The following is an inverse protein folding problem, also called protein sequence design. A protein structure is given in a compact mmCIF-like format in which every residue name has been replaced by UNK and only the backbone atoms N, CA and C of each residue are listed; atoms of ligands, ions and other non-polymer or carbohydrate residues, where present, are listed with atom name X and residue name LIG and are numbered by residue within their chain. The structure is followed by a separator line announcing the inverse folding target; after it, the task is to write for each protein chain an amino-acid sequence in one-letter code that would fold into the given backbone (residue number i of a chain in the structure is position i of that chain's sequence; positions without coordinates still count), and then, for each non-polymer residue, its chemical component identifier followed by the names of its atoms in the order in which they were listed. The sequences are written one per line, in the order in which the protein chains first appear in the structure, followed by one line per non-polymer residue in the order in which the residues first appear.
data_IF_825063001673
#
_entry.id   IF_825063001673
#
_cell.length_a   1.000
_cell.length_b   1.000
_cell.length_c   1.000
_cell.angle_alpha   90.00
_cell.angle_beta   90.00
_cell.angle_gamma   90.00
#
_symmetry.space_group_name_H-M   'P 1'
#
loop_
_entity.id
_entity.type
_entity.pdbx_description
1 polymer ?
#
# COMPACT_ATOMS: atom_id res chain seq x y z
N UNK A 1 38.60 -5.82 3.42
CA UNK A 1 37.13 -5.42 3.27
C UNK A 1 36.45 -4.41 3.94
N UNK A 2 36.77 -2.95 3.48
CA UNK A 2 35.72 -1.77 4.58
C UNK A 2 34.42 -1.02 3.93
N UNK A 3 34.88 -1.59 2.12
CA UNK A 3 33.50 -1.21 1.30
C UNK A 3 32.01 -1.28 1.02
N UNK A 4 32.07 -2.73 1.80
CA UNK A 4 30.45 -3.33 1.96
C UNK A 4 29.66 -2.86 2.70
N UNK A 5 29.71 -2.55 3.99
CA UNK A 5 29.12 -1.66 5.22
C UNK A 5 28.67 -0.47 4.78
N UNK A 6 29.54 0.46 4.32
CA UNK A 6 29.30 1.87 3.62
C UNK A 6 28.53 1.93 2.58
N UNK A 7 27.75 1.03 1.60
CA UNK A 7 26.70 1.01 0.85
C UNK A 7 25.36 0.56 1.45
N UNK A 8 25.33 -0.22 2.71
CA UNK A 8 24.34 -0.39 3.17
C UNK A 8 23.70 -0.05 3.42
N UNK A 9 24.26 1.24 4.61
CA UNK A 9 23.93 2.66 5.26
C UNK A 9 23.48 3.49 4.51
N UNK A 10 23.98 4.14 3.46
CA UNK A 10 23.70 5.24 2.44
C UNK A 10 22.35 4.83 1.75
N UNK A 11 21.81 3.68 1.58
CA UNK A 11 20.82 3.42 1.02
C UNK A 11 19.27 3.26 2.04
N UNK A 12 19.30 3.03 3.05
CA UNK A 12 18.71 3.05 4.37
C UNK A 12 18.43 4.28 5.14
N UNK A 13 18.94 5.34 4.52
CA UNK A 13 19.23 6.85 4.85
C UNK A 13 17.34 7.41 4.26
N UNK A 14 16.11 6.85 5.39
CA UNK A 14 15.13 7.78 5.27
C UNK A 14 14.28 7.65 4.06
N UNK A 15 13.95 6.77 3.78
CA UNK A 15 12.48 6.90 3.61
C UNK A 15 11.42 7.59 4.75
N UNK A 16 11.33 8.56 4.59
CA UNK A 16 10.68 9.35 5.44
C UNK A 16 9.32 8.75 5.85
N UNK A 17 8.96 9.25 7.31
CA UNK A 17 7.91 8.44 7.77
C UNK A 17 6.61 8.52 6.80
N UNK A 18 6.61 9.40 5.86
CA UNK A 18 5.28 9.73 5.12
C UNK A 18 5.34 9.28 3.55
N UNK A 19 6.80 8.86 2.96
CA UNK A 19 6.90 7.95 1.88
C UNK A 19 6.70 6.52 2.53
N UNK A 20 6.23 6.02 3.35
CA UNK A 20 6.11 4.84 3.65
C UNK A 20 5.54 4.15 3.73
N UNK A 21 5.22 2.77 2.80
CA UNK A 21 3.50 2.40 2.63
C UNK A 21 2.96 2.36 3.56
N UNK A 22 1.22 2.78 3.38
CA UNK A 22 -0.02 2.50 4.10
C UNK A 22 -0.89 1.94 3.75
N UNK A 23 -1.50 0.85 4.61
CA UNK A 23 -2.57 0.80 4.46
C UNK A 23 -4.10 1.36 4.30
N UNK A 24 -4.78 1.41 3.40
CA UNK A 24 -5.99 2.01 3.61
C UNK A 24 -6.86 2.06 4.88
N UNK A 25 -7.61 3.32 4.58
CA UNK A 25 -8.24 3.48 6.20
C UNK A 25 -9.18 2.49 6.68
N UNK A 26 -9.85 2.32 5.63
CA UNK A 26 -10.54 0.97 5.97
C UNK A 26 -10.04 -0.63 6.57
N UNK A 27 -9.04 -1.18 6.41
CA UNK A 27 -8.06 -1.86 6.91
C UNK A 27 -7.90 -1.76 8.61
N UNK A 28 -8.09 -0.20 9.09
CA UNK A 28 -8.19 -0.13 10.30
C UNK A 28 -9.13 0.02 11.30
N UNK A 29 -10.15 0.37 10.02
CA UNK A 29 -11.90 -0.12 10.63
C UNK A 29 -12.42 -1.23 10.76
N UNK A 30 -11.82 -2.05 9.78
CA UNK A 30 -11.99 -3.76 10.69
C UNK A 30 -11.49 -4.18 11.69
N UNK A 31 -10.46 -3.82 12.48
CA UNK A 31 -10.02 -4.07 13.57
C UNK A 31 -10.20 -2.89 14.67
N UNK A 32 -11.22 -2.21 14.89
CA UNK A 32 -12.18 -1.25 15.91
C UNK A 32 -12.56 -2.02 16.75
N UNK A 33 -12.77 -3.31 16.61
CA UNK A 33 -12.76 -4.43 18.21
C UNK A 33 -11.82 -4.31 19.40
N UNK A 34 -10.33 -4.26 18.84
CA UNK A 34 -9.26 -3.93 19.73
C UNK A 34 -9.05 -2.62 20.16
N UNK A 35 -8.14 -2.48 21.49
CA UNK A 35 -7.97 -1.27 21.93
C UNK A 35 -6.90 -0.11 20.61
N UNK A 36 -7.16 0.66 20.65
CA UNK A 36 -6.24 1.97 19.48
C UNK A 36 -4.78 1.28 19.89
N UNK A 37 -3.81 1.49 20.63
CA UNK A 37 -2.61 0.85 20.46
C UNK A 37 -2.35 -0.21 19.78
N UNK A 38 -3.30 -1.36 20.05
CA UNK A 38 -3.28 -2.64 19.36
C UNK A 38 -3.33 -2.51 18.06
N UNK A 39 -4.13 -1.51 17.52
CA UNK A 39 -4.73 -1.49 16.06
C UNK A 39 -3.89 -0.71 16.00
N UNK A 40 -3.04 0.07 16.27
CA UNK A 40 -1.76 1.07 15.53
C UNK A 40 -0.70 0.20 15.04
N UNK A 41 -0.11 -0.53 16.65
CA UNK A 41 0.88 -1.29 16.61
C UNK A 41 1.01 -2.63 15.32
N UNK A 42 -0.08 -3.63 15.29
CA UNK A 42 -0.58 -4.37 14.23
C UNK A 42 -0.50 -4.05 12.76
N UNK A 43 -1.31 -2.47 12.10
CA UNK A 43 -1.10 -1.79 11.34
C UNK A 43 0.13 -1.53 10.86
N UNK A 44 0.96 -0.87 11.40
CA UNK A 44 2.25 -0.35 11.40
C UNK A 44 3.31 -1.96 10.86
N UNK A 45 3.14 -2.71 11.96
CA UNK A 45 3.73 -4.15 11.21
C UNK A 45 3.19 -4.70 10.16
N UNK A 46 2.40 -4.72 9.60
CA UNK A 46 1.27 -5.10 8.80
C UNK A 46 2.06 -4.23 7.44
N UNK A 47 1.94 -2.98 7.52
CA UNK A 47 2.84 -2.01 6.74
C UNK A 47 4.14 -2.67 5.99
N UNK A 48 5.07 -3.16 7.35
CA UNK A 48 6.26 -3.66 7.14
C UNK A 48 6.59 -4.38 6.27
N UNK A 49 5.59 -5.02 5.85
CA UNK A 49 5.76 -6.64 4.96
C UNK A 49 5.95 -6.25 3.85
N UNK A 50 7.09 -7.25 3.27
CA UNK A 50 6.91 -7.27 1.63
C UNK A 50 6.53 -8.45 1.15
N UNK A 51 5.79 -9.22 1.66
CA UNK A 51 5.17 -10.42 1.17
C UNK A 51 3.77 -10.65 2.44
N UNK A 52 2.82 -10.97 1.40
CA UNK A 52 1.33 -11.10 1.94
C UNK A 52 1.19 -12.25 2.95
N UNK A 53 2.05 -13.25 2.53
CA UNK A 53 1.25 -14.54 3.59
C UNK A 53 1.80 -14.33 5.02
N UNK A 54 3.64 -13.58 5.07
CA UNK A 54 3.88 -13.59 6.54
C UNK A 54 2.96 -12.98 7.26
N UNK A 55 2.45 -11.46 5.89
CA UNK A 55 1.39 -10.70 7.35
C UNK A 55 0.24 -11.43 7.30
N UNK A 56 -0.08 -12.05 6.76
CA UNK A 56 -1.64 -12.93 7.00
C UNK A 56 -1.36 -13.70 8.08
N UNK A 57 0.09 -14.60 8.30
CA UNK A 57 0.40 -15.04 9.36
C UNK A 57 0.24 -14.00 10.72
N UNK A 58 0.91 -13.16 10.62
CA UNK A 58 1.08 -12.10 11.86
C UNK A 58 -0.60 -11.88 11.85
N UNK A 59 -1.12 -11.32 11.22
CA UNK A 59 -2.54 -10.66 11.20
C UNK A 59 -3.38 -12.13 11.84
N UNK A 60 -3.50 -12.82 11.66
CA UNK A 60 -4.55 -14.32 12.30
C UNK A 60 -3.37 -14.21 13.78
N UNK A 61 -2.33 -13.95 13.86
CA UNK A 61 -2.06 -14.76 15.32
C UNK A 61 -2.37 -13.37 16.21
N UNK A 62 -2.24 -12.19 15.71
CA UNK A 62 -3.00 -11.07 16.50
C UNK A 62 -4.93 -11.01 16.56
N UNK A 63 -5.42 -11.45 15.68
CA UNK A 63 -6.57 -11.20 15.27
C UNK A 63 -6.89 -12.57 16.52
N UNK A 64 -6.68 -13.66 16.70
CA UNK A 64 -6.44 -14.76 17.93
C UNK A 64 -6.66 -14.14 18.83
N UNK A 65 -5.15 -13.09 19.51
CA UNK A 65 -5.37 -12.67 20.27
C UNK A 65 -6.07 -12.02 20.96
N UNK A 66 -6.51 -10.53 20.18
CA UNK A 66 -7.39 -9.81 20.22
C UNK A 66 -9.07 -9.85 19.96
N UNK A 67 -9.53 -10.96 19.69
CA UNK A 67 -10.79 -10.81 19.22
C UNK A 67 -11.62 -10.68 20.60
N UNK A 68 -12.61 -9.88 20.55
CA UNK A 68 -13.95 -9.46 21.29
C UNK A 68 -15.13 -10.01 20.63
N UNK A 69 -15.87 -10.83 21.67
CA UNK A 69 -16.75 -11.46 20.81
C UNK A 69 -17.71 -10.41 20.19
N UNK A 70 -18.69 -10.96 19.45
CA UNK A 70 -19.81 -9.60 18.69
C UNK A 70 -20.18 -9.43 19.76
N UNK A 71 -20.57 -10.12 20.47
CA UNK A 71 -22.16 -9.24 21.44
C UNK A 71 -21.79 -7.82 21.64
N UNK A 72 -20.31 -7.57 22.24
CA UNK A 72 -20.15 -5.74 21.82
C UNK A 72 -20.53 -5.02 20.67
N UNK A 73 -20.34 -5.49 19.84
CA UNK A 73 -20.33 -5.12 18.48
C UNK A 73 -21.79 -4.66 17.50
N UNK A 74 -22.35 -6.05 17.98
CA UNK A 74 -24.21 -5.82 17.73
C UNK A 74 -24.59 -4.71 18.27
N UNK A 75 -24.35 -4.72 19.47
CA UNK A 75 -24.72 -3.60 20.20
C UNK A 75 -24.42 -1.83 19.71
N UNK A 76 -23.37 -1.80 19.30
CA UNK A 76 -22.57 -0.46 19.18
C UNK A 76 -22.52 -0.21 17.30
N UNK A 77 -22.47 -1.17 16.85
CA UNK A 77 -21.97 -0.65 15.51
C UNK A 77 -22.32 -1.47 14.50
N UNK A 78 -23.69 -2.41 14.90
CA UNK A 78 -24.78 -2.60 13.59
C UNK A 78 -24.47 -3.91 12.46
N UNK A 79 -22.94 -4.07 12.71
CA UNK A 79 -22.24 -4.93 11.62
C UNK A 79 -21.89 -6.16 12.48
N UNK A 80 -22.20 -7.27 12.74
CA UNK A 80 -21.27 -8.58 13.02
C UNK A 80 -20.12 -8.86 11.72
N UNK A 81 -19.11 -8.41 11.57
CA UNK A 81 -18.36 -8.83 10.74
C UNK A 81 -18.00 -9.86 12.01
N UNK A 82 -18.10 -11.27 11.43
CA UNK A 82 -17.29 -12.37 12.24
C UNK A 82 -15.81 -12.32 11.99
N UNK A 83 -15.12 -13.28 13.01
CA UNK A 83 -13.90 -13.02 12.45
C UNK A 83 -13.33 -13.51 11.51
N UNK A 84 -13.90 -14.47 10.65
CA UNK A 84 -13.92 -14.96 9.70
C UNK A 84 -13.68 -13.90 7.97
N UNK A 85 -14.67 -13.09 8.13
CA UNK A 85 -14.91 -11.81 7.30
C UNK A 85 -14.05 -11.28 7.87
N UNK A 86 -13.44 -10.41 8.99
CA UNK A 86 -12.65 -9.18 9.01
C UNK A 86 -11.41 -10.48 8.40
N UNK A 87 -11.07 -11.37 9.09
CA UNK A 87 -9.77 -12.04 8.66
C UNK A 87 -9.82 -11.97 6.53
N UNK A 88 -11.02 -12.40 6.15
CA UNK A 88 -11.06 -12.59 4.82
C UNK A 88 -10.75 -11.05 3.97
N UNK A 89 -11.44 -10.30 4.62
CA UNK A 89 -11.26 -8.46 4.64
C UNK A 89 -10.21 -7.88 4.58
N UNK A 90 -9.55 -8.07 5.52
CA UNK A 90 -7.97 -8.07 6.28
C UNK A 90 -7.06 -8.89 4.61
N UNK A 91 -7.23 -9.71 4.30
CA UNK A 91 -6.61 -10.45 3.03
C UNK A 91 -6.72 -9.55 1.92
N UNK A 92 -7.70 -9.40 1.28
CA UNK A 92 -7.73 -8.10 0.22
C UNK A 92 -7.41 -7.04 0.28
N UNK A 93 -7.37 -6.43 1.37
CA UNK A 93 -6.46 -5.34 1.82
C UNK A 93 -4.85 -5.49 1.83
N UNK A 94 -4.81 -6.65 2.49
CA UNK A 94 -2.65 -7.00 2.07
C UNK A 94 -2.34 -7.38 0.62
N UNK A 95 -3.41 -7.69 -0.15
CA UNK A 95 -3.13 -8.43 -1.09
C UNK A 95 -2.56 -6.87 -1.94
N UNK A 96 -3.96 -6.33 -1.98
CA UNK A 96 -3.91 -5.10 -2.63
C UNK A 96 -2.88 -4.09 -2.11
N UNK A 97 -2.82 -3.90 -1.25
CA UNK A 97 -1.58 -3.04 -0.54
C UNK A 97 -0.28 -3.36 -1.21
N UNK A 98 0.08 -4.87 -1.00
CA UNK A 98 1.14 -5.57 -2.04
C UNK A 98 1.42 -5.02 -3.10
N UNK A 99 -0.07 -5.60 -4.09
CA UNK A 99 0.36 -4.78 -5.27
C UNK A 99 0.21 -3.37 -5.78
N UNK A 100 -0.04 -2.58 -5.00
CA UNK A 100 -0.17 -0.90 -5.07
C UNK A 100 1.54 -0.19 -4.67
N UNK A 101 2.44 -1.32 -3.71
CA UNK A 101 3.14 -0.95 -3.42
C UNK A 101 4.33 -1.50 -5.02
N UNK A 102 4.59 -2.45 -4.95
CA UNK A 102 4.96 -2.99 -6.35
C UNK A 102 4.37 -1.95 -7.43
N UNK A 103 3.51 -1.63 -7.45
CA UNK A 103 3.38 -0.82 -8.81
C UNK A 103 4.32 0.47 -8.74
N UNK A 104 3.82 1.37 -7.63
CA UNK A 104 4.54 2.40 -6.77
C UNK A 104 6.21 2.10 -7.09
N UNK A 105 6.43 1.54 -6.63
CA UNK A 105 8.04 1.19 -6.42
C UNK A 105 8.78 0.82 -8.27
N UNK A 106 7.49 0.15 -8.71
CA UNK A 106 8.03 -0.44 -10.58
C UNK A 106 7.92 1.59 -11.38
N UNK A 107 7.65 1.89 -10.92
CA UNK A 107 6.88 3.26 -11.64
C UNK A 107 7.66 4.11 -11.29
N UNK A 108 8.12 4.21 -9.95
CA UNK A 108 9.16 5.37 -9.52
C UNK A 108 10.93 4.91 -9.78
N UNK A 109 10.60 3.15 -9.88
CA UNK A 109 12.17 2.72 -10.54
C UNK A 109 12.45 3.15 -11.95
N UNK A 110 11.49 3.31 -12.57
CA UNK A 110 11.33 2.69 -14.06
C UNK A 110 11.62 4.84 -14.66
N UNK A 111 11.10 5.82 -14.04
CA UNK A 111 11.44 7.07 -13.81
C UNK A 111 12.65 7.46 -13.49
N UNK A 112 13.69 7.39 -12.82
CA UNK A 112 14.33 7.17 -12.47
C UNK A 112 15.55 6.68 -13.28
N UNK A 113 15.24 5.59 -13.83
CA UNK A 113 16.06 4.44 -15.00
C UNK A 113 16.25 5.60 -16.30
N UNK A 114 14.60 6.17 -16.49
CA UNK A 114 14.60 7.38 -17.88
C UNK A 114 14.82 8.62 -17.97
N UNK A 115 15.57 8.74 -16.24
CA UNK A 115 15.94 10.22 -16.04
C UNK A 115 14.45 11.04 -16.26
N UNK A 116 13.51 10.90 -15.64
CA UNK A 116 12.63 11.56 -16.23
C UNK A 116 12.13 12.48 -14.42
N UNK A 117 12.80 11.54 -13.35
CA UNK A 117 12.76 11.63 -11.60
C UNK A 117 14.07 11.40 -11.58
N UNK A 118 14.58 12.60 -10.56
CA UNK A 118 15.51 11.81 -9.39
C UNK A 118 15.20 11.27 -7.94
N UNK A 119 16.24 11.50 -7.67
CA UNK A 119 15.75 10.10 -6.08
C UNK A 119 14.62 10.98 -5.43
N UNK A 120 15.07 12.03 -5.06
CA UNK A 120 13.97 13.02 -4.14
C UNK A 120 12.62 13.13 -4.41
N UNK A 121 12.32 13.70 -6.17
CA UNK A 121 11.35 13.24 -6.60
C UNK A 121 10.21 12.39 -6.74
N UNK A 122 11.07 11.33 -6.88
CA UNK A 122 10.35 9.66 -6.51
C UNK A 122 9.68 9.23 -4.89
N UNK A 123 10.47 10.35 -3.72
CA UNK A 123 9.86 9.67 -2.73
C UNK A 123 8.90 10.95 -2.76
N UNK A 124 9.00 12.09 -2.81
CA UNK A 124 7.88 12.84 -2.77
C UNK A 124 6.63 12.38 -3.87
N UNK A 125 7.24 11.82 -4.88
CA UNK A 125 5.89 11.18 -5.57
C UNK A 125 5.07 9.89 -4.68
N UNK A 126 6.06 8.90 -3.94
CA UNK A 126 5.78 8.19 -3.31
C UNK A 126 4.83 8.55 -2.25
N UNK A 127 5.13 9.46 -1.47
CA UNK A 127 4.22 10.16 -0.28
C UNK A 127 2.51 10.62 -1.33
N UNK A 128 2.87 11.34 -1.90
CA UNK A 128 1.62 11.53 -2.64
C UNK A 128 0.61 10.32 -2.84
N UNK A 129 1.32 9.57 -3.56
CA UNK A 129 0.67 8.13 -3.78
C UNK A 129 0.25 7.70 -2.66
N UNK A 130 0.88 7.34 -1.41
CA UNK A 130 0.43 6.99 -0.48
C UNK A 130 -0.49 7.45 0.83
N UNK A 131 -0.86 8.71 0.30
CA UNK A 131 -1.61 9.67 1.41
C UNK A 131 -3.21 9.52 0.54
N UNK A 132 -2.77 9.41 -0.75
CA UNK A 132 -4.11 9.63 -1.57
C UNK A 132 -4.53 7.72 -1.48
N UNK A 133 -3.34 6.84 -0.90
CA UNK A 133 -3.97 5.55 -1.31
C UNK A 133 -4.88 5.15 0.31
N UNK A 134 -4.33 5.67 1.40
CA UNK A 134 -4.96 5.91 2.57
C UNK A 134 -6.70 6.32 2.64
N UNK A 135 -6.77 6.93 1.57
CA UNK A 135 -8.22 7.45 1.91
C UNK A 135 -9.08 7.02 0.88
N UNK A 136 -8.44 6.33 -0.67
CA UNK A 136 -8.88 5.74 -1.50
C UNK A 136 -9.11 4.77 -2.24
N UNK A 137 -10.08 3.93 -2.60
CA UNK A 137 -9.83 3.02 -3.52
C UNK A 137 -8.78 2.90 -4.66
N UNK A 138 -8.33 1.91 -5.25
CA UNK A 138 -7.37 1.54 -6.03
C UNK A 138 -7.59 2.47 -7.32
N UNK A 139 -9.12 2.12 -8.01
CA UNK A 139 -9.18 3.37 -9.24
C UNK A 139 -9.43 5.15 -8.64
N UNK A 140 -10.03 5.19 -7.53
CA UNK A 140 -9.52 6.53 -6.91
C UNK A 140 -9.04 7.24 -6.64
N UNK A 141 -8.05 6.38 -6.12
CA UNK A 141 -6.42 7.10 -5.57
C UNK A 141 -5.22 7.30 -7.21
N UNK A 142 -5.87 6.21 -8.07
CA UNK A 142 -4.95 6.36 -9.46
C UNK A 142 -5.53 7.35 -10.24
N UNK A 143 -7.00 7.63 -10.24
CA UNK A 143 -7.61 8.69 -10.92
C UNK A 143 -6.85 10.11 -10.48
N UNK A 144 -7.36 10.27 -9.22
CA UNK A 144 -6.27 11.50 -8.79
C UNK A 144 -4.77 11.40 -8.69
N UNK A 145 -4.60 10.66 -8.38
CA UNK A 145 -2.67 10.27 -8.32
C UNK A 145 -2.06 11.24 -9.82
N UNK A 146 -3.30 11.01 -11.23
CA UNK A 146 -2.94 11.48 -12.55
C UNK A 146 -3.67 12.18 -13.19
N UNK A 147 -4.02 12.94 -12.05
CA UNK A 147 -4.66 14.32 -12.09
C UNK A 147 -4.04 15.43 -12.21
N UNK A 148 -3.87 16.62 -13.19
CA UNK A 148 -2.76 17.30 -13.21
C UNK A 148 -3.24 18.78 -12.24
N UNK A 149 -4.87 18.43 -11.61
CA UNK A 149 -5.06 19.38 -10.79
C UNK A 149 -5.22 19.36 -9.39
N UNK A 150 -4.56 18.24 -9.10
CA UNK A 150 -4.32 17.53 -7.66
C UNK A 150 -3.70 18.17 -7.00
N UNK A 151 -4.08 19.09 -5.93
CA UNK A 151 -3.59 20.37 -5.26
C UNK A 151 -2.18 20.17 -4.11
N UNK A 152 -2.34 19.11 -3.83
CA UNK A 152 -1.43 18.19 -3.07
C UNK A 152 0.14 18.23 -4.00
N UNK A 153 0.26 18.40 -5.11
CA UNK A 153 1.17 18.34 -5.92
C UNK A 153 2.49 19.40 -5.68
N UNK A 154 1.84 20.70 -5.39
CA UNK A 154 2.01 21.65 -5.21
C UNK A 154 3.02 21.83 -3.61
N UNK A 155 2.09 21.40 -2.85
CA UNK A 155 2.85 21.00 -1.00
C UNK A 155 3.87 20.43 -1.35
N UNK A 156 3.88 19.39 -2.45
CA UNK A 156 5.77 18.63 -2.30
C UNK A 156 6.76 18.65 -3.39
N UNK A 157 6.00 20.03 -3.92
CA UNK A 157 7.34 20.92 -5.07
C UNK A 157 7.19 19.85 -6.59
N UNK A 158 6.04 18.96 -6.42
CA UNK A 158 6.29 18.34 -7.72
C UNK A 158 5.76 18.90 -8.87
N UNK A 159 6.40 18.77 -10.07
CA UNK A 159 5.77 19.54 -11.27
C UNK A 159 4.88 18.60 -12.06
N UNK A 160 3.48 18.79 -12.52
CA UNK A 160 2.54 18.43 -12.57
C UNK A 160 2.35 17.61 -14.05
N UNK A 161 3.32 18.51 -15.09
CA UNK A 161 3.99 18.07 -16.23
C UNK A 161 5.17 16.63 -15.99
N UNK A 162 5.65 16.53 -15.36
CA UNK A 162 6.47 14.96 -14.63
C UNK A 162 5.16 14.07 -14.59
N UNK A 163 4.32 14.16 -14.09
CA UNK A 163 3.63 12.75 -13.16
C UNK A 163 2.19 12.81 -14.43
N UNK A 164 2.74 13.60 -15.65
CA UNK A 164 1.54 13.21 -17.14
C UNK A 164 2.82 12.11 -17.85
N UNK A 165 4.16 12.65 -17.43
CA UNK A 165 5.10 11.34 -18.32
C UNK A 165 5.13 9.90 -17.20
N UNK A 166 4.75 10.15 -16.41
CA UNK A 166 4.76 9.23 -15.30
C UNK A 166 3.38 8.39 -15.89
N UNK A 167 2.31 8.96 -15.96
CA UNK A 167 1.16 8.31 -16.75
C UNK A 167 1.69 7.42 -17.82
N UNK A 168 2.43 8.03 -18.47
CA UNK A 168 2.50 7.42 -20.00
C UNK A 168 3.54 6.03 -19.81
N UNK A 169 4.16 6.17 -18.99
CA UNK A 169 5.12 5.12 -18.51
C UNK A 169 4.06 4.00 -17.77
N UNK A 170 2.93 4.02 -16.57
CA UNK A 170 2.04 3.70 -16.33
C UNK A 170 1.05 2.94 -17.34
N UNK A 171 0.90 3.80 -17.81
CA UNK A 171 0.08 3.18 -19.76
C UNK A 171 0.78 2.19 -20.43
N UNK A 172 2.13 2.51 -21.03
CA UNK A 172 3.38 1.53 -21.67
C UNK A 172 2.83 0.81 -20.63
N UNK A 173 3.41 0.21 -19.63
CA UNK A 173 4.22 -0.84 -18.97
C UNK A 173 2.73 -1.61 -18.10
N UNK A 174 2.27 -0.80 -17.73
CA UNK A 174 0.94 -1.57 -17.06
C UNK A 174 0.13 -1.93 -17.74
N UNK A 175 -0.05 -2.19 -19.19
CA UNK A 175 -1.12 -2.55 -20.07
C UNK A 175 -2.42 -3.22 -19.55
N UNK A 176 -3.57 -2.87 -19.79
CA UNK A 176 -4.96 -3.35 -19.69
C UNK A 176 -4.76 -4.90 -18.70
N UNK A 177 -4.08 -5.63 -19.08
CA UNK A 177 -4.28 -6.95 -18.81
C UNK A 177 -3.53 -7.17 -17.71
N UNK A 178 -2.60 -6.42 -17.74
CA UNK A 178 -1.77 -6.33 -15.91
C UNK A 178 -2.17 -5.28 -14.96
N UNK A 179 -2.66 -4.47 -15.13
CA UNK A 179 -3.73 -3.60 -14.17
C UNK A 179 -5.37 -4.47 -14.19
N UNK A 180 -5.69 -5.34 -14.89
CA UNK A 180 -6.86 -6.62 -14.80
C UNK A 180 -6.31 -7.35 -13.98
N UNK A 181 -4.79 -8.08 -14.42
CA UNK A 181 -4.06 -9.32 -13.25
C UNK A 181 -4.01 -8.46 -11.65
N UNK A 182 -3.48 -7.68 -11.82
CA UNK A 182 -2.98 -6.53 -10.58
C UNK A 182 -4.19 -6.41 -9.68
N UNK A 183 -5.65 -6.05 -9.74
CA UNK A 183 -7.11 -6.51 -9.23
C UNK A 183 -7.84 -7.41 -9.54
N UNK A 184 -7.58 -8.57 -10.14
CA UNK A 184 -7.83 -9.90 -10.05
C UNK A 184 -7.03 -10.64 -8.71
N UNK A 185 -6.01 -10.54 -8.39
CA UNK A 185 -5.09 -10.47 -7.32
C UNK A 185 -5.96 -9.48 -5.75
N UNK A 186 -6.71 -8.90 -6.08
CA UNK A 186 -8.07 -8.22 -4.93
C UNK A 186 -8.33 -8.96 -4.61
N UNK A 187 -9.33 -9.49 -5.58
CA UNK A 187 -10.28 -10.94 -5.16
C UNK A 187 -9.96 -11.90 -5.67
N UNK A 188 -8.77 -13.03 -6.01
CA UNK A 188 -7.97 -14.33 -5.82
C UNK A 188 -6.86 -14.04 -5.14
N UNK A 189 -6.53 -14.25 -4.11
CA UNK A 189 -5.13 -15.07 -3.46
C UNK A 189 -4.46 -16.35 -4.23
N UNK A 190 -5.45 -16.95 -4.52
CA UNK A 190 -4.82 -18.51 -5.20
C UNK A 190 -4.22 -18.03 -6.54
N UNK A 191 -4.47 -17.11 -7.31
CA UNK A 191 -4.05 -16.49 -8.73
C UNK A 191 -2.37 -16.41 -8.70
N UNK A 192 -2.08 -16.19 -7.27
CA UNK A 192 -0.29 -15.31 -7.38
C UNK A 192 0.42 -16.96 -7.67
N UNK A 193 0.30 -18.32 -7.11
CA UNK A 193 0.81 -19.06 -6.87
C UNK A 193 2.10 -19.63 -8.16
N UNK A 194 1.57 -18.88 -9.41
CA UNK A 194 2.49 -19.38 -11.06
C UNK A 194 2.88 -18.54 -11.60
N UNK A 195 2.74 -16.89 -11.13
CA UNK A 195 3.20 -15.66 -12.26
C UNK A 195 4.32 -14.68 -11.86
N UNK A 196 4.94 -14.41 -10.64
CA UNK A 196 6.00 -14.07 -10.18
C UNK A 196 7.25 -14.50 -10.32
N UNK A 197 7.86 -16.22 -11.03
CA UNK A 197 9.26 -16.62 -11.14
C UNK A 197 9.03 -15.92 -12.90
#
# INVERSE_FOLDING_TARGET
MRCLLFLMICNTLTIGIVSRPRLQIFARNLILFANISSQYSIIENLEKYNWTLPAIATFDKWLNKNWIEPEFWERNYGSPTNKKEVRDEMKKYLYSFKAKKNQIDYLCKTAISEGIFNKEDSENIRKVYWDLHAWYDIERAQSKFFDPMYSGYLDENLDPASLLKLKVISDKYLNENKKQKLLLTYHNPDGLRNHWK
#
